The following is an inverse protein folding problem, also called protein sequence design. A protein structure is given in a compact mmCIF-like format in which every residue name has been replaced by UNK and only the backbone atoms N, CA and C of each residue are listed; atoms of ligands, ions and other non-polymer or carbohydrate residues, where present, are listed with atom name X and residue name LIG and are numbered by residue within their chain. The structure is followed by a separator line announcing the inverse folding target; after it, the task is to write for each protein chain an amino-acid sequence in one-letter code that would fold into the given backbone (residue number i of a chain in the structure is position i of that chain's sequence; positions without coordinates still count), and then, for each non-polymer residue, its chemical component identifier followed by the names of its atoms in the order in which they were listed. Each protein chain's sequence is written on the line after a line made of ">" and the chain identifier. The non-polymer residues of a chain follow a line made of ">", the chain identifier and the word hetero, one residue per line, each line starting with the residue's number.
data_IF_362836247045
#
_entry.id   IF_362836247045
#
_cell.length_a   1.000
_cell.length_b   1.000
_cell.length_c   1.000
_cell.angle_alpha   90.00
_cell.angle_beta   90.00
_cell.angle_gamma   90.00
#
_symmetry.space_group_name_H-M   'P 1'
#
loop_
_entity.id
_entity.type
_entity.pdbx_description
1 polymer ?
#
# COMPACT_ATOMS: atom_id res chain seq x y z
N UNK A 1 49.71 60.05 -57.56
CA UNK A 1 50.40 58.37 -57.62
C UNK A 1 50.86 57.78 -56.29
N UNK A 2 49.89 56.66 -55.71
CA UNK A 2 48.84 55.76 -55.82
C UNK A 2 48.05 55.44 -54.42
N UNK A 3 46.87 55.71 -54.42
CA UNK A 3 45.92 55.48 -52.71
C UNK A 3 45.44 54.38 -53.80
N UNK A 4 45.81 52.92 -53.01
CA UNK A 4 44.97 51.82 -53.77
C UNK A 4 45.81 50.64 -53.16
N UNK A 5 45.22 50.36 -52.18
CA UNK A 5 45.40 48.55 -51.63
C UNK A 5 45.10 48.46 -50.30
N UNK A 6 44.08 48.86 -49.47
CA UNK A 6 43.33 48.13 -48.38
C UNK A 6 42.04 48.40 -48.35
N UNK A 7 41.28 47.01 -49.04
CA UNK A 7 40.04 46.59 -48.87
C UNK A 7 39.64 45.17 -49.23
N UNK A 8 40.55 43.97 -48.86
CA UNK A 8 40.68 42.98 -48.66
C UNK A 8 40.11 41.92 -47.84
N UNK A 9 41.01 42.49 -46.22
CA UNK A 9 40.67 42.01 -45.39
C UNK A 9 39.52 41.83 -44.49
N UNK A 10 38.71 42.14 -44.95
CA UNK A 10 37.73 42.51 -43.62
C UNK A 10 36.41 41.78 -43.87
N UNK A 11 36.38 40.92 -44.98
CA UNK A 11 35.27 39.83 -45.19
C UNK A 11 35.60 38.39 -44.55
N UNK A 12 37.43 37.99 -44.72
CA UNK A 12 37.12 36.63 -44.13
C UNK A 12 37.15 36.47 -42.63
N UNK A 13 37.59 37.62 -42.29
CA UNK A 13 37.03 37.46 -40.31
C UNK A 13 35.85 37.21 -40.13
N UNK A 14 34.63 37.57 -40.97
CA UNK A 14 33.45 37.98 -40.40
C UNK A 14 33.05 36.38 -40.70
N UNK A 15 33.18 36.27 -41.78
CA UNK A 15 32.82 34.62 -42.29
C UNK A 15 33.68 33.49 -41.25
N UNK A 16 35.23 33.42 -40.76
CA UNK A 16 35.61 32.69 -40.08
C UNK A 16 34.88 32.60 -38.83
N UNK A 17 34.16 33.74 -37.79
CA UNK A 17 33.61 33.90 -36.36
C UNK A 17 31.92 33.37 -36.75
N UNK A 18 30.92 33.75 -37.79
CA UNK A 18 30.25 32.48 -37.94
C UNK A 18 29.84 31.01 -37.98
N UNK A 19 31.10 30.79 -38.62
CA UNK A 19 31.69 29.22 -39.14
C UNK A 19 31.80 28.46 -37.47
N UNK A 20 32.98 29.50 -36.38
CA UNK A 20 33.06 29.05 -35.27
C UNK A 20 32.03 29.01 -34.15
N UNK A 21 31.15 30.00 -33.92
CA UNK A 21 29.58 30.20 -33.39
C UNK A 21 28.72 29.13 -33.98
N UNK A 22 29.02 28.92 -35.21
CA UNK A 22 27.98 27.59 -35.81
C UNK A 22 28.27 26.30 -35.24
N UNK A 23 29.60 26.41 -35.07
CA UNK A 23 30.19 24.63 -34.78
C UNK A 23 30.26 24.87 -32.87
N UNK A 24 30.11 25.78 -32.23
CA UNK A 24 30.10 26.02 -30.88
C UNK A 24 28.31 25.44 -30.33
N UNK A 25 27.81 26.01 -31.15
CA UNK A 25 25.90 25.59 -31.11
C UNK A 25 25.88 24.48 -31.25
N UNK A 26 26.51 23.49 -32.27
CA UNK A 26 26.23 22.58 -32.85
C UNK A 26 26.97 21.39 -31.47
N UNK A 27 28.01 21.69 -31.54
CA UNK A 27 28.45 21.08 -30.21
C UNK A 27 27.63 20.51 -29.06
N UNK A 28 27.30 22.49 -28.16
CA UNK A 28 26.25 22.26 -27.21
C UNK A 28 24.91 21.98 -27.65
N UNK A 29 24.40 21.72 -28.61
CA UNK A 29 23.68 21.29 -29.42
C UNK A 29 23.66 19.76 -28.84
N UNK A 30 24.45 19.00 -29.30
CA UNK A 30 24.96 17.45 -29.52
C UNK A 30 24.80 17.26 -27.73
N UNK A 31 25.79 17.84 -26.74
CA UNK A 31 25.91 17.59 -25.23
C UNK A 31 24.90 17.83 -24.87
N UNK A 32 23.78 18.71 -24.93
CA UNK A 32 22.32 18.59 -24.69
C UNK A 32 21.51 17.14 -24.61
N UNK A 33 21.53 16.63 -26.57
CA UNK A 33 20.91 15.31 -26.35
C UNK A 33 21.70 14.31 -25.94
N UNK A 34 22.92 14.30 -25.69
CA UNK A 34 23.44 13.23 -24.58
C UNK A 34 22.90 13.49 -23.09
N UNK A 35 22.68 14.45 -22.79
CA UNK A 35 22.04 14.41 -21.16
C UNK A 35 20.66 13.87 -21.23
N UNK A 36 19.86 13.41 -22.09
CA UNK A 36 18.37 12.72 -21.72
C UNK A 36 18.76 11.32 -22.11
N UNK A 37 20.07 10.63 -22.07
CA UNK A 37 20.26 9.10 -22.20
C UNK A 37 20.95 8.65 -20.99
N UNK A 38 20.62 9.11 -19.65
CA UNK A 38 20.56 8.72 -18.58
C UNK A 38 19.33 7.77 -18.41
N UNK A 39 19.37 5.93 -18.12
CA UNK A 39 17.72 5.85 -18.28
C UNK A 39 17.91 5.87 -16.65
N UNK A 40 16.51 6.05 -16.38
CA UNK A 40 15.92 5.91 -15.15
C UNK A 40 15.70 3.94 -14.68
N UNK A 41 16.57 4.25 -13.62
CA UNK A 41 17.14 5.02 -12.52
C UNK A 41 18.95 4.81 -12.56
N UNK A 42 19.07 6.48 -12.60
CA UNK A 42 20.42 6.20 -12.43
C UNK A 42 21.60 6.55 -11.52
N UNK A 43 20.34 6.79 -10.19
CA UNK A 43 20.93 6.60 -9.12
C UNK A 43 20.18 6.03 -7.94
N UNK A 44 20.47 6.51 -6.69
CA UNK A 44 19.47 5.45 -5.70
C UNK A 44 18.13 5.34 -5.64
N UNK A 45 17.27 4.62 -5.86
CA UNK A 45 15.78 4.85 -5.53
C UNK A 45 14.98 4.54 -3.78
N UNK A 46 14.74 5.84 -3.32
CA UNK A 46 14.41 4.96 -1.89
C UNK A 46 12.71 4.85 -1.85
N UNK A 47 12.58 3.75 -0.93
CA UNK A 47 10.77 3.14 -0.83
C UNK A 47 10.66 4.02 0.81
N UNK A 48 9.77 4.45 0.94
CA UNK A 48 9.21 5.12 2.52
C UNK A 48 8.11 4.36 2.63
N UNK A 49 8.53 3.70 3.91
CA UNK A 49 7.60 2.89 4.86
C UNK A 49 7.13 3.81 5.63
N UNK A 50 5.89 3.83 6.08
CA UNK A 50 5.27 4.81 6.90
C UNK A 50 5.23 3.58 8.19
N UNK A 51 5.70 2.48 8.87
CA UNK A 51 5.60 1.99 9.57
C UNK A 51 7.16 1.04 10.40
N UNK A 52 7.30 0.92 11.48
CA UNK A 52 7.91 0.39 12.26
C UNK A 52 9.05 -0.93 12.07
N UNK A 53 10.11 -1.00 11.33
CA UNK A 53 11.07 -2.16 11.01
C UNK A 53 10.29 -3.27 11.28
N UNK A 54 10.34 -4.41 10.77
CA UNK A 54 10.22 -6.06 11.02
C UNK A 54 8.95 -6.52 10.82
N UNK A 55 7.47 -5.81 10.88
CA UNK A 55 6.44 -6.27 10.03
C UNK A 55 6.33 -6.47 8.55
N UNK A 56 5.07 -6.42 8.20
CA UNK A 56 4.92 -7.70 6.54
C UNK A 56 4.68 -5.70 6.15
N UNK A 57 4.57 -4.70 6.60
CA UNK A 57 4.82 -3.62 5.56
C UNK A 57 6.21 -3.19 5.49
N UNK A 58 7.04 -3.15 6.09
CA UNK A 58 8.42 -3.55 6.07
C UNK A 58 9.54 -4.59 5.81
N UNK A 59 8.69 -5.82 5.45
CA UNK A 59 9.49 -6.68 5.01
C UNK A 59 9.21 -6.91 3.66
N UNK A 60 7.70 -6.50 2.89
CA UNK A 60 7.28 -6.92 1.64
C UNK A 60 8.27 -5.51 0.63
N UNK A 61 8.59 -4.99 1.28
CA UNK A 61 9.36 -3.41 0.34
C UNK A 61 10.33 -3.95 -0.31
N UNK A 62 10.74 -4.29 1.22
CA UNK A 62 12.40 -5.00 0.94
C UNK A 62 12.92 -5.67 0.26
N UNK A 63 11.82 -7.18 0.00
CA UNK A 63 11.94 -8.20 -1.11
C UNK A 63 11.86 -8.11 -2.13
N UNK A 64 10.73 -6.91 -2.30
CA UNK A 64 10.50 -6.67 -3.56
C UNK A 64 12.01 -5.37 -4.59
N UNK A 65 12.24 -4.81 -3.48
CA UNK A 65 13.16 -3.58 -3.33
C UNK A 65 14.45 -4.34 -4.12
N UNK A 66 14.83 -5.45 -3.30
CA UNK A 66 15.97 -6.31 -3.62
C UNK A 66 15.73 -6.83 -5.21
N UNK A 67 14.83 -7.58 -5.78
CA UNK A 67 14.69 -7.32 -6.79
C UNK A 67 14.86 -6.14 -8.13
N UNK A 68 14.44 -5.33 -7.69
CA UNK A 68 14.45 -3.88 -8.29
C UNK A 68 15.92 -3.57 -7.72
N UNK A 69 16.63 -3.11 -7.23
CA UNK A 69 17.93 -3.42 -7.09
C UNK A 69 18.59 -4.34 -8.08
N UNK A 70 18.07 -5.21 -8.08
CA UNK A 70 19.79 -6.60 -9.00
C UNK A 70 19.18 -5.89 -10.57
N UNK A 71 17.70 -5.84 -10.76
CA UNK A 71 17.39 -5.56 -12.07
C UNK A 71 18.20 -3.59 -12.47
N UNK A 72 17.87 -3.10 -12.01
CA UNK A 72 18.17 -1.99 -12.30
C UNK A 72 20.02 -1.43 -11.68
N UNK A 73 20.55 -2.47 -11.09
CA UNK A 73 21.88 -1.80 -10.81
C UNK A 73 22.50 -0.61 -9.86
N UNK A 74 20.86 -0.35 -9.78
CA UNK A 74 20.67 1.05 -8.57
C UNK A 74 20.19 0.76 -7.50
N UNK A 75 21.25 0.71 -6.05
CA UNK A 75 20.37 0.96 -4.91
C UNK A 75 19.43 1.09 -4.69
N UNK A 76 17.89 0.31 -3.89
CA UNK A 76 16.71 0.21 -3.41
C UNK A 76 16.28 0.59 -2.19
N UNK A 77 16.31 1.44 -1.18
CA UNK A 77 16.39 1.65 0.00
C UNK A 77 15.36 1.74 0.68
N UNK A 78 15.10 0.86 1.44
CA UNK A 78 13.63 1.10 2.44
C UNK A 78 13.68 2.08 3.66
N UNK A 79 13.09 3.07 3.83
CA UNK A 79 13.68 3.90 5.00
C UNK A 79 12.23 3.82 5.42
N UNK A 80 12.02 3.81 6.97
CA UNK A 80 11.11 3.32 7.70
C UNK A 80 10.51 5.08 8.67
N UNK A 81 9.81 5.74 8.04
CA UNK A 81 8.96 6.78 9.14
C UNK A 81 7.48 6.90 9.62
N UNK A 82 7.55 6.04 10.79
CA UNK A 82 6.73 5.88 11.62
C UNK A 82 6.47 7.19 12.58
N UNK A 83 4.55 6.76 12.56
CA UNK A 83 4.06 8.14 13.55
C UNK A 83 2.76 8.32 12.87
N UNK A 84 1.89 8.70 13.63
CA UNK A 84 0.70 9.50 13.79
C UNK A 84 -0.28 8.46 12.61
N UNK A 85 -0.63 6.91 12.58
CA UNK A 85 -0.48 5.66 11.93
C UNK A 85 -0.45 5.84 10.16
N UNK A 86 0.77 6.08 10.23
CA UNK A 86 1.46 6.21 9.11
C UNK A 86 1.49 7.48 8.32
N UNK A 87 0.95 8.48 8.75
CA UNK A 87 0.57 9.89 7.93
C UNK A 87 1.75 10.39 7.91
N UNK A 88 2.63 10.40 8.88
CA UNK A 88 4.13 10.92 8.71
C UNK A 88 4.62 10.57 7.67
N UNK A 89 4.93 9.63 7.53
CA UNK A 89 5.53 8.82 6.35
C UNK A 89 5.03 8.76 4.97
N UNK A 90 3.90 9.42 4.67
CA UNK A 90 2.87 9.79 3.45
C UNK A 90 3.14 10.67 3.49
N UNK A 91 3.58 12.03 4.46
CA UNK A 91 3.05 13.60 4.30
C UNK A 91 4.87 13.22 3.51
N UNK A 92 5.96 13.03 4.01
CA UNK A 92 7.03 13.04 3.37
C UNK A 92 6.80 12.89 2.05
N UNK A 93 6.32 11.71 1.37
CA UNK A 93 6.29 11.03 0.04
C UNK A 93 5.50 12.24 -0.97
N UNK A 94 4.47 12.70 0.00
CA UNK A 94 3.48 13.67 -0.87
C UNK A 94 4.13 15.27 -1.03
N UNK A 95 5.54 15.83 -0.48
CA UNK A 95 6.39 16.32 -0.83
C UNK A 95 7.16 16.15 -1.17
N UNK A 96 7.65 14.94 -1.80
CA UNK A 96 8.95 14.93 -2.41
C UNK A 96 9.27 15.30 -3.84
N UNK A 97 10.36 14.99 -4.16
CA UNK A 97 10.16 15.78 -5.73
C UNK A 97 9.65 14.53 -6.55
N UNK A 98 8.76 14.73 -7.71
CA UNK A 98 8.04 13.93 -8.62
C UNK A 98 8.62 13.65 -9.68
N UNK A 99 9.91 13.06 -9.38
CA UNK A 99 11.68 12.44 -10.58
C UNK A 99 11.16 10.97 -10.27
N UNK A 100 10.31 10.79 -9.66
CA UNK A 100 10.41 8.86 -9.32
C UNK A 100 11.22 8.44 -8.53
N UNK A 101 12.37 8.88 -7.98
CA UNK A 101 13.66 8.49 -6.82
C UNK A 101 13.05 8.51 -5.34
N UNK A 102 11.44 8.81 -4.75
CA UNK A 102 11.05 8.54 -4.06
C UNK A 102 9.88 7.93 -4.20
N UNK A 103 9.47 6.62 -3.98
CA UNK A 103 8.31 5.71 -3.50
C UNK A 103 7.71 5.83 -2.54
N UNK A 104 6.34 5.12 -2.13
CA UNK A 104 6.03 5.22 -1.06
C UNK A 104 5.20 3.88 -1.05
N UNK A 105 5.76 3.16 -0.07
CA UNK A 105 4.59 1.78 0.26
C UNK A 105 3.06 2.84 1.16
N UNK A 106 2.11 2.72 0.53
CA UNK A 106 0.71 3.08 1.48
C UNK A 106 -0.09 1.78 1.31
N UNK A 107 -0.24 0.92 2.81
CA UNK A 107 -0.85 -0.13 2.74
C UNK A 107 -2.65 0.81 2.53
N UNK A 108 -3.69 0.33 2.75
CA UNK A 108 -5.23 0.50 2.61
C UNK A 108 -5.54 1.62 3.26
N UNK A 109 -5.14 1.48 4.35
CA UNK A 109 -5.97 2.74 5.60
C UNK A 109 -5.29 3.80 5.49
N UNK A 110 -3.99 3.76 4.44
CA UNK A 110 -3.56 5.09 4.62
C UNK A 110 -4.26 6.01 3.16
N UNK A 111 -4.31 5.26 2.38
CA UNK A 111 -5.10 5.50 0.82
C UNK A 111 -6.62 5.99 1.49
N UNK A 112 -7.22 4.97 1.97
CA UNK A 112 -8.76 5.19 1.75
C UNK A 112 -9.36 5.01 3.27
N UNK A 113 -8.63 5.26 4.41
CA UNK A 113 -9.34 5.42 5.59
C UNK A 113 -9.16 6.60 6.54
N UNK A 114 -7.52 6.95 6.00
CA UNK A 114 -7.22 8.30 6.91
C UNK A 114 -7.46 9.26 6.41
N UNK A 115 -8.36 9.44 5.05
CA UNK A 115 -8.67 10.80 4.60
C UNK A 115 -9.77 11.07 5.51
N UNK A 116 -10.42 10.38 5.86
CA UNK A 116 -12.18 10.49 6.79
C UNK A 116 -11.84 10.51 8.03
N UNK A 117 -10.38 10.09 8.66
CA UNK A 117 -10.47 10.38 10.44
C UNK A 117 -9.31 10.89 10.92
N UNK A 118 -8.53 11.56 9.71
CA UNK A 118 -7.35 12.35 10.19
C UNK A 118 -7.54 13.86 9.57
N UNK A 119 -7.22 14.60 9.92
CA UNK A 119 -6.63 16.16 9.05
C UNK A 119 -5.57 15.85 8.79
N UNK A 120 -5.06 15.41 7.49
CA UNK A 120 -4.13 15.03 6.61
C UNK A 120 -3.63 16.34 6.48
N UNK A 121 -1.82 16.79 6.26
CA UNK A 121 -1.41 17.60 5.62
C UNK A 121 -1.29 17.68 4.20
N UNK A 122 -1.89 16.94 3.15
CA UNK A 122 -1.63 16.17 2.32
C UNK A 122 -3.34 15.50 1.50
N UNK A 123 -3.59 15.31 0.44
CA UNK A 123 -4.96 14.71 -0.22
C UNK A 123 -3.97 13.87 -1.34
N UNK A 124 -4.45 12.69 -0.08
CA UNK A 124 -4.33 11.04 -1.10
C UNK A 124 -4.36 11.07 -2.93
N UNK A 125 -5.62 11.54 -2.99
CA UNK A 125 -6.15 11.59 -4.43
C UNK A 125 -5.38 12.49 -5.25
N UNK A 126 -4.76 13.57 -4.39
CA UNK A 126 -4.07 14.76 -5.69
C UNK A 126 -2.88 14.13 -5.83
N UNK A 127 -1.95 14.13 -4.42
CA UNK A 127 -0.84 14.18 -4.11
C UNK A 127 -0.07 12.99 -4.08
N UNK A 128 -0.88 11.77 -4.71
CA UNK A 128 -0.16 10.20 -5.12
C UNK A 128 -0.29 9.92 -6.52
N UNK A 129 0.39 9.19 -7.50
CA UNK A 129 -0.02 8.32 -8.17
C UNK A 129 0.23 7.03 -7.96
N UNK A 130 -0.69 6.42 -7.92
CA UNK A 130 -0.80 4.89 -7.94
C UNK A 130 0.03 4.23 -9.45
N UNK A 131 0.63 2.94 -8.45
CA UNK A 131 1.73 2.19 -9.26
C UNK A 131 1.32 0.85 -9.47
N UNK A 132 1.00 0.36 -8.44
CA UNK A 132 0.60 -1.16 -8.12
C UNK A 132 0.23 -1.68 -7.01
N UNK A 133 -0.04 -2.44 -6.54
CA UNK A 133 -0.55 -3.34 -5.75
C UNK A 133 0.62 -4.59 -5.50
N UNK A 134 1.43 -4.37 -4.18
CA UNK A 134 2.70 -5.13 -4.10
C UNK A 134 1.84 -6.89 -3.65
N UNK A 135 0.91 -6.61 -2.99
CA UNK A 135 0.33 -8.10 -2.42
C UNK A 135 -0.86 -7.39 -1.35
N UNK A 136 -1.83 -8.64 -1.52
CA UNK A 136 -2.49 -8.00 -0.22
C UNK A 136 -2.64 -9.72 0.66
N UNK A 137 -3.06 -9.33 1.68
CA UNK A 137 -3.20 -10.00 2.98
C UNK A 137 -4.24 -10.21 3.27
N UNK A 138 -5.21 -11.38 3.52
CA UNK A 138 -6.51 -11.82 3.54
C UNK A 138 -6.70 -11.75 5.19
N UNK A 139 -7.76 -11.37 5.59
CA UNK A 139 -8.13 -11.10 6.87
C UNK A 139 -9.00 -12.39 7.52
N UNK A 140 -9.07 -13.13 8.21
CA UNK A 140 -9.67 -13.98 9.09
C UNK A 140 -10.37 -13.66 10.37
N UNK A 141 -11.48 -13.96 10.22
CA UNK A 141 -12.40 -13.67 11.61
C UNK A 141 -12.51 -14.56 12.30
N UNK A 142 -11.95 -14.55 13.53
CA UNK A 142 -11.40 -15.96 14.62
C UNK A 142 -11.75 -15.06 15.77
N UNK A 143 -12.52 -16.62 16.55
CA UNK A 143 -13.23 -16.11 17.99
C UNK A 143 -12.03 -17.34 18.88
N UNK A 144 -12.56 -16.69 20.17
CA UNK A 144 -11.79 -16.94 21.57
C UNK A 144 -12.63 -18.64 21.51
N UNK A 145 -12.14 -20.22 21.80
CA UNK A 145 -13.11 -20.76 22.19
C UNK A 145 -14.36 -21.04 23.06
N UNK A 146 -14.14 -19.82 23.83
CA UNK A 146 -15.33 -19.66 24.92
C UNK A 146 -16.82 -19.29 24.13
N UNK A 147 -16.76 -18.98 22.93
CA UNK A 147 -17.54 -18.54 22.21
C UNK A 147 -18.40 -19.93 21.60
N UNK A 148 -19.31 -19.87 21.89
CA UNK A 148 -19.87 -21.28 21.85
C UNK A 148 -20.83 -21.85 20.39
N UNK A 149 -19.34 -21.58 18.67
CA UNK A 149 -20.14 -21.34 18.06
C UNK A 149 -18.44 -21.44 17.13
N UNK A 150 -19.19 -22.34 15.84
CA UNK A 150 -18.28 -23.14 14.64
C UNK A 150 -17.93 -22.46 13.32
N UNK A 151 -19.53 -21.68 13.05
CA UNK A 151 -19.71 -20.92 11.63
C UNK A 151 -19.64 -19.45 11.62
N UNK A 152 -19.91 -18.81 10.64
CA UNK A 152 -20.59 -17.42 10.56
C UNK A 152 -21.32 -17.55 10.89
N UNK A 153 -22.43 -18.26 10.49
CA UNK A 153 -23.91 -17.97 10.57
C UNK A 153 -24.76 -18.41 11.86
N UNK A 154 -23.70 -19.53 12.58
CA UNK A 154 -23.97 -19.60 14.34
C UNK A 154 -23.31 -18.34 15.04
N UNK A 155 -22.50 -17.80 14.65
CA UNK A 155 -21.51 -16.39 15.39
C UNK A 155 -22.94 -15.62 15.29
N UNK A 156 -23.09 -15.33 13.75
CA UNK A 156 -24.27 -13.89 13.65
C UNK A 156 -25.45 -14.21 14.32
N UNK A 157 -25.89 -15.52 14.36
CA UNK A 157 -27.35 -16.36 15.53
C UNK A 157 -27.09 -16.05 16.80
N UNK A 158 -25.62 -16.30 17.32
CA UNK A 158 -25.24 -16.36 18.46
C UNK A 158 -25.48 -14.42 19.26
N UNK A 159 -24.40 -14.02 18.54
CA UNK A 159 -24.42 -12.16 18.26
C UNK A 159 -25.96 -11.33 18.13
N UNK A 160 -27.00 -11.90 17.33
CA UNK A 160 -28.05 -11.46 17.09
C UNK A 160 -29.31 -11.78 18.57
N UNK A 161 -28.64 -12.96 19.03
CA UNK A 161 -29.50 -13.63 20.41
C UNK A 161 -28.97 -12.87 21.67
N UNK A 162 -27.55 -12.34 21.47
CA UNK A 162 -26.95 -11.44 22.82
C UNK A 162 -26.52 -10.43 22.20
N UNK A 163 -27.43 -9.49 22.04
CA UNK A 163 -26.46 -8.13 21.63
C UNK A 163 -25.50 -7.42 23.16
N UNK A 164 -25.16 -6.91 22.90
CA UNK A 164 -23.27 -6.52 23.22
C UNK A 164 -22.64 -7.31 24.33
N UNK A 165 -23.05 -8.31 24.07
CA UNK A 165 -22.47 -9.92 24.49
C UNK A 165 -21.20 -9.97 23.83
N UNK A 166 -20.61 -9.87 22.45
CA UNK A 166 -19.30 -10.10 22.01
C UNK A 166 -19.04 -8.65 21.89
N UNK A 167 -17.17 -8.92 22.51
CA UNK A 167 -16.63 -7.58 21.71
C UNK A 167 -15.40 -7.90 21.10
N UNK A 168 -15.49 -7.53 20.19
CA UNK A 168 -14.09 -7.19 19.33
C UNK A 168 -12.98 -6.71 19.26
N UNK A 169 -11.94 -7.23 19.13
CA UNK A 169 -10.17 -6.68 19.60
C UNK A 169 -10.29 -5.50 18.42
N UNK A 170 -9.51 -4.72 17.91
CA UNK A 170 -8.60 -4.22 16.79
C UNK A 170 -7.40 -3.50 17.12
N UNK A 171 -6.26 -3.30 16.22
CA UNK A 171 -4.88 -2.45 17.20
C UNK A 171 -5.06 -1.12 16.75
N UNK A 172 -6.38 -0.49 17.18
CA UNK A 172 -6.74 0.75 17.22
C UNK A 172 -7.67 0.79 16.41
N UNK A 173 -8.26 2.47 16.93
CA UNK A 173 -9.70 3.33 16.14
C UNK A 173 -9.12 3.14 14.74
N UNK A 174 -10.13 3.21 13.78
CA UNK A 174 -9.59 3.62 12.09
C UNK A 174 -9.12 1.80 11.70
N UNK A 175 -7.82 1.70 12.42
CA UNK A 175 -8.04 0.48 11.35
C UNK A 175 -8.71 -0.70 11.06
N UNK A 176 -8.14 -1.15 10.30
CA UNK A 176 -8.98 -2.29 9.22
C UNK A 176 -9.62 -3.63 9.77
N UNK A 177 -9.37 -3.76 10.88
CA UNK A 177 -10.05 -4.70 11.95
C UNK A 177 -10.79 -4.09 12.55
N UNK A 178 -10.93 -2.96 13.50
CA UNK A 178 -12.49 -1.95 14.01
C UNK A 178 -12.88 -1.66 12.30
N UNK A 179 -13.03 -0.98 11.66
CA UNK A 179 -13.59 -1.09 10.10
C UNK A 179 -14.07 -2.29 9.77
N UNK A 180 -13.84 -3.49 10.29
CA UNK A 180 -14.08 -5.18 9.25
C UNK A 180 -15.73 -5.37 10.62
N UNK A 181 -15.02 -5.17 11.94
CA UNK A 181 -16.32 -5.26 13.32
C UNK A 181 -17.38 -4.37 12.67
N UNK A 182 -17.31 -3.14 12.04
CA UNK A 182 -18.31 -2.03 12.28
C UNK A 182 -19.17 -2.53 10.74
N UNK A 183 -18.61 -3.33 10.00
CA UNK A 183 -19.22 -3.51 8.26
C UNK A 183 -19.99 -4.89 8.99
N UNK A 184 -19.06 -5.76 9.71
CA UNK A 184 -20.16 -6.99 9.78
C UNK A 184 -21.17 -6.80 10.87
N UNK A 185 -21.19 -5.48 12.12
CA UNK A 185 -22.35 -4.92 12.52
C UNK A 185 -23.42 -4.34 11.90
N UNK A 186 -23.07 -3.73 10.70
CA UNK A 186 -23.66 -3.05 9.98
C UNK A 186 -24.76 -4.01 8.67
N UNK A 187 -23.75 -5.07 8.25
CA UNK A 187 -24.18 -5.89 7.62
C UNK A 187 -24.63 -7.30 7.56
N UNK A 188 -24.34 -7.97 8.81
CA UNK A 188 -25.20 -9.04 9.42
C UNK A 188 -26.51 -8.20 10.51
N UNK A 189 -26.46 -6.84 10.52
CA UNK A 189 -27.39 -6.66 11.64
C UNK A 189 -27.56 -6.73 13.03
N UNK A 190 -25.87 -7.40 13.26
CA UNK A 190 -25.57 -7.57 14.93
C UNK A 190 -25.11 -6.47 15.48
N UNK A 191 -24.88 -6.47 16.68
CA UNK A 191 -24.16 -5.64 18.12
C UNK A 191 -23.16 -6.48 18.64
N UNK A 192 -22.10 -5.76 18.37
CA UNK A 192 -20.85 -6.14 18.90
C UNK A 192 -20.15 -4.75 19.25
N UNK A 193 -19.38 -5.27 20.61
CA UNK A 193 -18.67 -3.61 21.21
C UNK A 193 -17.40 -3.77 20.61
N UNK A 194 -16.79 -2.67 20.29
CA UNK A 194 -15.24 -2.70 19.33
C UNK A 194 -14.45 -2.11 21.13
N UNK A 195 -13.51 -2.78 20.78
CA UNK A 195 -12.22 -2.66 22.25
C UNK A 195 -10.94 -2.40 21.08
N UNK A 196 -10.57 -0.77 21.15
CA UNK A 196 -9.32 -0.71 20.65
C UNK A 196 -8.39 -0.93 21.37
N UNK A 197 -7.02 -1.49 20.96
CA UNK A 197 -5.69 -1.81 21.49
C UNK A 197 -4.70 -0.99 20.60
N UNK A 198 -3.69 -0.78 21.92
CA UNK A 198 -1.77 0.15 21.04
C UNK A 198 -1.16 -0.77 20.22
N UNK A 199 -2.19 -1.69 19.24
CA UNK A 199 -1.28 -2.56 18.47
C UNK A 199 -2.05 -3.76 17.95
N UNK A 200 -1.21 -4.34 17.58
CA UNK A 200 -1.93 -5.92 17.34
C UNK A 200 -1.91 -7.06 18.47
N UNK A 201 -0.43 -6.82 18.97
CA UNK A 201 0.15 -7.68 19.92
C UNK A 201 -0.85 -7.91 20.81
N UNK A 202 -1.13 -6.77 21.89
CA UNK A 202 -2.14 -6.80 22.81
C UNK A 202 -3.27 -7.24 22.73
N UNK A 203 -3.90 -6.85 21.36
CA UNK A 203 -5.39 -7.24 21.36
C UNK A 203 -5.43 -8.85 20.61
N UNK A 204 -4.03 -9.94 20.42
CA UNK A 204 -4.18 -11.21 20.02
C UNK A 204 -3.93 -11.87 21.64
N UNK A 205 -3.12 -11.34 22.50
CA UNK A 205 -3.08 -11.77 23.39
C UNK A 205 -4.48 -11.91 24.49
N UNK A 206 -4.69 -10.76 24.47
CA UNK A 206 -6.65 -10.41 25.06
C UNK A 206 -7.48 -11.18 24.39
N UNK A 207 -7.80 -11.37 23.23
CA UNK A 207 -8.54 -12.44 22.49
C UNK A 207 -7.65 -14.09 22.60
N UNK A 208 -6.35 -14.43 22.89
CA UNK A 208 -5.99 -15.60 23.23
C UNK A 208 -6.37 -15.48 25.20
N UNK A 209 -6.40 -14.92 25.70
CA UNK A 209 -7.08 -15.11 27.13
C UNK A 209 -8.04 -14.62 27.67
N UNK A 210 -9.46 -14.23 26.39
CA UNK A 210 -10.54 -14.77 26.53
C UNK A 210 -11.38 -13.27 26.89
N UNK A 211 -10.24 -12.21 26.95
CA UNK A 211 -11.04 -11.05 27.40
C UNK A 211 -11.93 -10.34 26.54
N UNK A 212 -11.50 -10.60 25.65
CA UNK A 212 -12.43 -10.14 24.18
C UNK A 212 -12.37 -11.66 23.39
N UNK A 213 -13.84 -11.57 22.47
CA UNK A 213 -14.16 -12.88 22.21
C UNK A 213 -14.23 -12.63 20.37
N UNK A 214 -13.87 -11.94 19.69
CA UNK A 214 -13.55 -12.18 18.46
C UNK A 214 -12.56 -11.15 17.88
N UNK A 215 -12.28 -11.59 16.79
CA UNK A 215 -11.06 -10.33 15.80
C UNK A 215 -11.23 -10.65 14.39
N UNK A 216 -11.31 -9.22 13.86
CA UNK A 216 -10.76 -9.61 12.31
C UNK A 216 -9.06 -9.50 12.80
N UNK A 217 -8.39 -9.90 12.10
CA UNK A 217 -6.56 -10.65 12.10
C UNK A 217 -6.18 -10.80 10.42
N UNK A 218 -5.14 -10.45 10.09
CA UNK A 218 -4.33 -10.78 8.98
C UNK A 218 -3.61 -12.66 9.36
N UNK A 219 -4.28 -13.26 8.38
CA UNK A 219 -4.15 -14.43 8.23
C UNK A 219 -2.74 -14.79 9.34
N UNK A 220 -1.65 -14.52 8.84
CA UNK A 220 -0.30 -14.93 9.40
C UNK A 220 -0.30 -14.43 10.71
N UNK A 221 -0.85 -13.97 11.37
CA UNK A 221 -0.73 -13.32 13.01
C UNK A 221 -1.82 -14.42 13.96
N UNK A 222 -2.76 -15.20 13.03
CA UNK A 222 -3.21 -16.05 14.05
C UNK A 222 -3.39 -17.19 13.70
N UNK A 223 -2.89 -17.61 12.39
CA UNK A 223 -2.65 -19.37 11.98
C UNK A 223 -2.11 -19.99 12.82
N UNK A 224 -1.20 -19.82 13.25
CA UNK A 224 -0.59 -20.31 14.68
C UNK A 224 -1.23 -20.94 15.71
N UNK A 225 -2.36 -20.48 16.22
CA UNK A 225 -2.83 -19.82 16.89
C UNK A 225 -4.40 -20.55 16.43
N UNK A 226 -5.00 -20.91 15.40
CA UNK A 226 -5.73 -21.70 14.90
C UNK A 226 -5.57 -23.02 14.71
N UNK A 227 -4.49 -23.55 13.96
CA UNK A 227 -3.77 -24.20 14.00
C UNK A 227 -3.77 -25.38 15.37
N UNK A 228 -3.34 -24.41 16.31
CA UNK A 228 -3.34 -25.23 17.77
C UNK A 228 -4.63 -25.59 18.60
N UNK A 229 -5.48 -24.91 17.69
CA UNK A 229 -7.16 -24.56 18.77
C UNK A 229 -7.37 -24.11 19.51
N UNK A 230 -6.21 -22.84 20.12
CA UNK A 230 -6.31 -21.68 21.06
C UNK A 230 -7.03 -20.50 20.11
N UNK A 231 -7.51 -20.40 18.61
CA UNK A 231 -8.86 -19.76 18.20
C UNK A 231 -9.55 -20.42 17.50
N UNK A 232 -10.98 -20.00 17.47
CA UNK A 232 -11.70 -20.88 15.98
C UNK A 232 -11.57 -20.12 14.57
N UNK A 233 -11.27 -20.24 13.71
CA UNK A 233 -10.79 -19.32 12.47
C UNK A 233 -12.70 -20.05 12.23
N UNK A 234 -13.44 -18.74 12.27
CA UNK A 234 -15.03 -18.49 11.27
C UNK A 234 -15.29 -18.52 9.83
N UNK A 235 -14.82 -17.34 9.51
CA UNK A 235 -14.64 -17.25 8.17
C UNK A 235 -13.61 -16.31 7.30
N UNK A 236 -13.10 -16.03 6.46
CA UNK A 236 -11.96 -15.53 5.46
C UNK A 236 -13.23 -14.11 4.84
N UNK A 237 -12.30 -12.79 5.09
CA UNK A 237 -13.00 -11.49 5.19
C UNK A 237 -12.46 -11.24 4.27
N UNK A 238 -12.43 -12.03 2.61
CA UNK A 238 -11.94 -12.02 1.34
C UNK A 238 -12.80 -12.33 0.34
N UNK A 239 -12.52 -12.02 -0.78
CA UNK A 239 -13.39 -12.80 -2.33
C UNK A 239 -13.68 -14.11 -2.00
N UNK A 240 -11.99 -14.47 -1.77
CA UNK A 240 -11.58 -16.19 -2.02
C UNK A 240 -11.22 -16.07 -0.84
N UNK A 241 -11.36 -17.97 -1.00
CA UNK A 241 -10.53 -18.81 0.39
C UNK A 241 -9.09 -18.49 0.34
N UNK A 242 -8.15 -18.71 1.49
CA UNK A 242 -7.03 -18.70 1.65
C UNK A 242 -6.68 -19.78 1.60
N UNK A 243 -5.51 -19.89 0.62
CA UNK A 243 -4.59 -21.58 0.85
C UNK A 243 -3.91 -21.82 1.75
N UNK A 244 -4.08 -21.13 3.02
CA UNK A 244 -3.44 -21.10 4.23
C UNK A 244 -4.62 -22.10 5.35
N UNK A 245 -5.77 -21.66 4.95
CA UNK A 245 -7.28 -22.23 5.54
C UNK A 245 -8.25 -22.65 4.65
N UNK A 246 -7.70 -23.43 3.87
CA UNK A 246 -8.81 -24.35 2.91
C UNK A 246 -9.68 -24.52 2.93
N UNK A 247 -10.09 -24.92 4.05
CA UNK A 247 -11.44 -25.35 4.97
C UNK A 247 -11.90 -24.15 5.48
N UNK A 248 -11.82 -23.12 5.53
CA UNK A 248 -12.59 -21.60 6.29
C UNK A 248 -13.23 -21.33 4.74
N UNK A 249 -14.81 -21.20 4.92
CA UNK A 249 -15.61 -20.72 4.01
C UNK A 249 -15.42 -18.80 3.93
N UNK A 250 -15.62 -18.41 2.90
CA UNK A 250 -15.64 -16.92 3.22
C UNK A 250 -16.27 -16.16 4.17
N UNK A 251 -16.58 -15.26 4.48
CA UNK A 251 -17.81 -14.38 4.54
C UNK A 251 -19.11 -14.28 3.81
N UNK A 252 -18.66 -14.34 2.60
CA UNK A 252 -19.69 -13.88 1.06
C UNK A 252 -20.17 -15.64 1.19
N UNK A 253 -19.04 -16.34 1.18
CA UNK A 253 -19.78 -18.26 0.67
C UNK A 253 -21.13 -18.42 2.06
N UNK A 254 -20.41 -17.69 3.29
CA UNK A 254 -21.50 -18.06 4.69
C UNK A 254 -22.77 -17.17 4.49
N UNK A 255 -23.12 -16.13 3.85
CA UNK A 255 -24.76 -15.28 3.59
C UNK A 255 -24.27 -13.78 3.64
N UNK A 256 -22.81 -13.28 3.75
CA UNK A 256 -23.31 -11.90 3.09
C UNK A 256 -22.20 -11.88 2.15
N UNK A 257 -22.86 -11.53 0.80
CA UNK A 257 -22.42 -11.09 -0.57
C UNK A 257 -21.73 -9.96 -0.34
N UNK A 258 -20.34 -9.85 -1.04
CA UNK A 258 -19.55 -8.57 -1.39
C UNK A 258 -18.94 -8.61 -0.35
N UNK A 259 -18.88 -8.89 1.20
CA UNK A 259 -18.11 -8.75 2.56
C UNK A 259 -16.43 -9.02 1.95
N UNK A 260 -15.72 -8.06 2.02
CA UNK A 260 -14.46 -7.85 2.04
C UNK A 260 -13.30 -6.74 2.46
N UNK A 261 -12.75 -7.13 3.29
CA UNK A 261 -12.07 -6.22 4.30
C UNK A 261 -10.37 -6.75 3.92
N UNK A 262 -10.03 -7.44 2.82
CA UNK A 262 -9.05 -7.42 2.52
C UNK A 262 -8.28 -6.33 2.38
N UNK A 263 -7.03 -6.29 3.28
CA UNK A 263 -5.57 -5.37 3.62
C UNK A 263 -4.65 -5.63 1.94
N UNK A 264 -4.52 -4.69 1.61
CA UNK A 264 -3.49 -4.45 0.65
C UNK A 264 -2.70 -3.37 0.94
N UNK A 265 -1.23 -3.39 0.07
CA UNK A 265 0.14 -2.74 0.34
C UNK A 265 0.62 -2.36 -1.04
N UNK A 266 0.43 -1.01 -1.42
CA UNK A 266 0.32 -0.72 -2.67
C UNK A 266 1.48 -0.12 -3.04
N UNK A 267 2.09 0.57 -3.85
CA UNK A 267 3.51 1.24 -4.01
C UNK A 267 2.94 2.69 -4.85
N UNK A 268 3.16 3.73 -4.24
CA UNK A 268 2.61 4.91 -4.75
C UNK A 268 3.44 5.80 -5.17
N UNK A 269 3.96 6.74 -5.92
CA UNK A 269 4.68 8.08 -6.09
C UNK A 269 4.32 9.41 -6.03
N UNK A 270 4.93 10.53 -5.90
CA UNK A 270 4.27 11.78 -5.72
C UNK A 270 3.68 11.98 -7.03
N UNK A 271 2.41 12.78 -7.37
CA UNK A 271 1.59 13.44 -8.60
C UNK A 271 2.46 14.23 -9.10
N UNK A 272 2.32 13.96 -10.60
CA UNK A 272 3.38 14.49 -11.24
C UNK A 272 4.23 13.76 -11.69
N UNK A 273 4.79 12.97 -11.31
CA UNK A 273 5.99 11.69 -11.67
C UNK A 273 5.75 11.41 -13.05
N UNK A 274 6.69 11.13 -14.40
CA UNK A 274 6.52 11.40 -15.53
C UNK A 274 6.09 10.02 -15.73
N UNK A 275 4.91 9.62 -16.31
CA UNK A 275 3.94 8.41 -16.79
C UNK A 275 5.18 7.13 -16.95
N UNK A 276 6.23 7.57 -17.89
CA UNK A 276 7.11 6.88 -18.35
C UNK A 276 7.21 5.85 -17.07
N UNK A 277 7.86 6.87 -16.31
CA UNK A 277 8.38 6.40 -14.90
C UNK A 277 7.79 5.03 -14.02
N UNK A 278 6.48 6.01 -14.06
CA UNK A 278 5.18 5.41 -13.43
C UNK A 278 5.21 3.49 -14.19
N UNK A 279 5.12 3.40 -15.10
CA UNK A 279 4.91 2.53 -15.72
C UNK A 279 6.12 1.60 -16.13
N UNK A 280 7.51 2.28 -15.88
CA UNK A 280 8.44 1.41 -15.71
C UNK A 280 8.35 0.52 -14.11
N UNK A 281 8.63 1.13 -13.32
CA UNK A 281 8.38 1.07 -11.72
C UNK A 281 7.34 -0.15 -11.80
N UNK A 282 6.28 0.31 -12.32
CA UNK A 282 5.10 -1.05 -12.51
C UNK A 282 5.58 -2.26 -13.25
N UNK A 283 6.01 -2.06 -14.22
CA UNK A 283 6.90 -3.66 -14.94
C UNK A 283 7.75 -4.22 -14.46
N UNK A 284 8.57 -3.90 -13.71
CA UNK A 284 9.51 -4.01 -13.38
C UNK A 284 9.38 -4.56 -11.87
N UNK A 285 8.16 -4.57 -11.07
CA UNK A 285 7.32 -4.37 -9.44
C UNK A 285 6.54 -6.28 -10.25
N UNK A 286 6.29 -5.60 -10.96
CA UNK A 286 5.01 -7.05 -11.72
C UNK A 286 6.08 -7.91 -11.74
N UNK A 287 6.76 -7.80 -12.66
CA UNK A 287 7.93 -8.86 -13.05
C UNK A 287 8.79 -9.65 -11.50
N UNK A 288 9.07 -8.61 -10.64
CA UNK A 288 9.45 -9.37 -9.51
C UNK A 288 8.63 -9.92 -8.73
N UNK A 289 7.19 -10.06 -8.28
CA UNK A 289 6.20 -10.27 -7.98
C UNK A 289 5.94 -11.88 -8.16
N UNK A 290 6.23 -11.53 -9.79
CA UNK A 290 5.84 -13.55 -10.69
C UNK A 290 7.15 -13.87 -10.21
N UNK A 291 8.22 -13.68 -9.83
CA UNK A 291 9.23 -15.07 -9.99
C UNK A 291 8.77 -15.56 -8.37
N UNK A 292 9.49 -16.89 -8.98
CA UNK A 292 9.24 -18.01 -7.77
C UNK A 292 9.70 -17.78 -6.18
N UNK A 293 10.71 -17.34 -6.63
CA UNK A 293 11.49 -16.86 -4.82
C UNK A 293 10.85 -15.62 -4.81
N UNK A 294 10.46 -14.73 -5.13
CA UNK A 294 9.47 -13.55 -4.25
C UNK A 294 7.97 -14.27 -3.81
N UNK A 295 7.57 -14.82 -5.14
CA UNK A 295 6.49 -15.45 -4.28
C UNK A 295 6.59 -16.44 -3.51
N UNK A 296 7.35 -17.28 -3.30
CA UNK A 296 7.83 -17.83 -2.10
C UNK A 296 7.82 -17.02 -0.55
N UNK A 297 8.63 -16.51 -0.72
CA UNK A 297 9.37 -15.45 0.13
C UNK A 297 7.51 -14.56 0.90
N UNK A 298 6.56 -14.23 -0.17
CA UNK A 298 5.36 -13.75 0.17
C UNK A 298 4.51 -14.76 0.89
N UNK A 299 4.30 -15.61 0.51
CA UNK A 299 3.35 -16.61 0.60
C UNK A 299 3.83 -17.17 2.24
N UNK A 300 5.54 -17.15 2.89
CA UNK A 300 5.59 -17.24 3.86
C UNK A 300 5.52 -16.35 4.89
N UNK A 301 5.18 -15.32 4.67
CA UNK A 301 4.43 -13.64 5.39
C UNK A 301 3.26 -13.73 5.43
N UNK A 302 2.23 -15.36 4.66
CA UNK A 302 0.64 -14.94 4.52
C UNK A 302 -0.03 -13.96 3.31
N UNK A 303 1.56 -13.38 2.56
CA UNK A 303 0.98 -12.48 1.95
C UNK A 303 0.69 -12.94 0.26
N UNK A 304 -0.55 -12.55 -0.63
CA UNK A 304 -0.67 -13.15 -1.95
C UNK A 304 0.02 -11.72 -2.64
N UNK A 305 0.88 -12.10 -3.81
CA UNK A 305 1.06 -10.92 -5.12
C UNK A 305 0.31 -10.61 -5.51
N UNK A 306 0.08 -9.29 -6.12
CA UNK A 306 -1.39 -8.68 -7.26
C UNK A 306 -0.26 -8.29 -8.22
N UNK A 307 0.20 -7.15 -8.21
CA UNK A 307 1.23 -6.85 -9.41
C UNK A 307 0.19 -5.95 -10.78
N UNK A 308 -0.91 -5.63 -10.48
CA UNK A 308 -2.17 -5.42 -11.12
C UNK A 308 -1.65 -3.91 -11.11
N UNK A 309 -2.38 -3.02 -13.11
CA UNK A 309 -1.69 -1.69 -13.78
C UNK A 309 -2.16 -0.92 -12.58
N UNK A 310 -1.46 0.53 -12.78
CA UNK A 310 -1.73 1.45 -12.35
C UNK A 310 -3.00 2.38 -12.22
N UNK A 311 -4.03 2.14 -13.43
CA UNK A 311 -5.19 2.33 -13.57
C UNK A 311 -6.16 1.37 -12.64
N UNK A 312 -5.56 0.26 -12.61
CA UNK A 312 -6.44 -0.89 -12.17
C UNK A 312 -6.13 -0.48 -10.42
N UNK A 313 -5.30 -0.34 -9.68
CA UNK A 313 -4.86 0.06 -8.86
C UNK A 313 -5.69 1.50 -8.66
N UNK A 314 -5.76 2.55 -9.32
CA UNK A 314 -6.91 3.75 -9.57
C UNK A 314 -8.08 3.61 -9.19
N UNK A 315 -8.50 3.00 -9.89
CA UNK A 315 -10.00 2.52 -9.02
C UNK A 315 -10.26 1.66 -7.93
N UNK A 316 -9.81 0.80 -7.82
CA UNK A 316 -9.48 0.23 -6.56
C UNK A 316 -9.63 1.33 -5.07
N UNK A 317 -8.41 1.98 -5.27
CA UNK A 317 -8.34 3.12 -4.44
C UNK A 317 -9.43 3.93 -4.33
N UNK A 318 -10.24 4.09 -5.29
CA UNK A 318 -11.36 5.24 -5.37
C UNK A 318 -12.84 4.54 -5.07
N UNK A 319 -13.30 2.83 -5.28
CA UNK A 319 -14.07 2.00 -5.12
C UNK A 319 -13.91 1.74 -3.48
N UNK A 320 -12.63 1.50 -2.82
CA UNK A 320 -12.45 1.01 -1.90
C UNK A 320 -12.60 2.65 -0.62
N UNK A 321 -12.34 3.80 -1.43
CA UNK A 321 -12.47 5.28 -0.07
C UNK A 321 -13.91 5.30 -0.22
N UNK A 322 -14.83 5.32 -1.43
CA UNK A 322 -16.17 5.58 -1.21
C UNK A 322 -16.89 4.43 0.43
N UNK A 323 -16.43 3.38 -0.29
CA UNK A 323 -17.06 2.03 0.57
C UNK A 323 -16.69 2.41 2.20
N UNK A 324 -15.35 3.11 2.88
CA UNK A 324 -14.87 3.23 3.89
C UNK A 324 -15.27 4.45 4.38
N UNK A 325 -15.79 5.46 3.62
CA UNK A 325 -16.23 7.16 4.12
C UNK A 325 -17.66 6.51 4.68
N UNK A 326 -18.72 5.51 4.16
CA UNK A 326 -19.55 5.30 3.94
C UNK A 326 -20.04 4.15 5.97
N UNK A 327 -18.94 3.68 5.78
CA UNK A 327 -18.73 2.77 6.79
C UNK A 327 -18.42 3.74 7.80
N UNK A 328 -17.65 4.50 7.61
CA UNK A 328 -17.24 5.46 9.34
C UNK A 328 -18.34 6.28 9.31
N UNK A 329 -19.18 7.03 8.69
CA UNK A 329 -20.52 7.74 8.31
C UNK A 329 -21.12 7.17 9.30
N UNK A 330 -21.55 5.86 8.42
CA UNK A 330 -22.82 4.51 9.00
C UNK A 330 -22.63 3.99 10.50
N UNK A 331 -21.04 4.02 10.93
CA UNK A 331 -20.88 3.34 12.05
C UNK A 331 -20.98 4.82 12.85
N UNK A 332 -20.72 5.82 12.97
CA UNK A 332 -20.55 7.08 13.47
C UNK A 332 -19.20 7.40 14.34
N UNK A 333 -18.28 6.33 13.33
CA UNK A 333 -16.57 6.70 14.12
C UNK A 333 -15.82 8.16 13.80
N UNK A 334 -15.46 8.85 15.13
CA UNK A 334 -15.33 10.31 14.81
C UNK A 334 -14.29 10.42 14.64
N UNK A 335 -13.71 11.37 13.87
CA UNK A 335 -12.53 11.92 13.24
C UNK A 335 -11.46 11.99 14.24
N UNK A 336 -10.11 11.49 14.52
CA UNK A 336 -8.99 11.55 15.58
C UNK A 336 -8.40 13.06 15.37
N UNK A 337 -8.73 13.63 16.51
CA UNK A 337 -7.53 15.35 16.46
C UNK A 337 -6.20 14.85 16.65
#
# INVERSE_FOLDING_TARGET
>A
MSLLRFKHLGLGYVHLRSLLSAFICVEICLLATAAYGQGYPSKPVRIIVPFAAGGVADLLPRIVGQKLSEKWGQAVVVENKVGASGNIGMAEGARAAPDGYTLVLAPTGNLTVNPYLFKLPFDTAKDFTPITVLATSPNVLVVHPSVPVKSFRELVAYAKANPDKLNFASPGEGSGAHLAGELLNIEAGVRTQHVPYKGIAPAVNDLLGGQVQMMFAGISTVLQHVKSGRLVAIAIASPRRSPQLPEVPTVAESGLAGFDVTSWYGLVVRAGTPAEIVQKVYRDAAEALASEEVRGKLAALGLEPMGNPPDAFARMIAAESGKWSDIVRKANIQPQQ
#
